data_IF_852037413869
#
_entry.id   IF_852037413869
#
_cell.length_a   1.000
_cell.length_b   1.000
_cell.length_c   1.000
_cell.angle_alpha   90.00
_cell.angle_beta   90.00
_cell.angle_gamma   90.00
#
_symmetry.space_group_name_H-M   'P 1'
#
loop_
_entity.id
_entity.type
_entity.pdbx_description
1 polymer ?
#
# COMPACT_ATOMS: atom_id res chain seq x y z
N UNK A 1 -44.62 -37.80 -14.15
CA UNK A 1 -43.44 -38.68 -13.24
C UNK A 1 -42.48 -38.33 -13.63
N UNK A 2 -41.53 -37.17 -13.06
CA UNK A 2 -40.59 -36.72 -13.84
C UNK A 2 -39.37 -37.99 -14.15
N UNK A 3 -39.10 -37.29 -15.22
CA UNK A 3 -37.50 -38.34 -15.66
C UNK A 3 -36.47 -37.75 -14.75
N UNK A 4 -35.46 -39.21 -14.46
CA UNK A 4 -33.78 -39.21 -14.66
C UNK A 4 -33.45 -37.94 -13.67
N UNK A 5 -32.69 -38.36 -11.91
CA UNK A 5 -31.68 -37.88 -11.37
C UNK A 5 -30.52 -38.66 -11.61
N UNK A 6 -29.71 -38.78 -12.74
CA UNK A 6 -28.45 -39.51 -13.03
C UNK A 6 -27.31 -38.46 -12.10
N UNK A 7 -27.13 -39.27 -11.35
CA UNK A 7 -25.65 -37.93 -10.33
C UNK A 7 -24.32 -38.73 -11.67
N UNK A 8 -23.51 -37.89 -11.71
CA UNK A 8 -22.57 -37.27 -12.48
C UNK A 8 -21.71 -37.48 -11.38
N UNK A 9 -20.65 -37.85 -10.66
CA UNK A 9 -19.73 -37.05 -10.23
C UNK A 9 -18.92 -37.67 -10.45
N UNK A 10 -18.13 -36.29 -10.89
CA UNK A 10 -16.41 -36.56 -11.75
C UNK A 10 -15.62 -36.62 -10.48
N UNK A 11 -15.51 -37.69 -10.51
CA UNK A 11 -14.30 -38.38 -9.96
C UNK A 11 -13.16 -38.01 -10.73
N UNK A 12 -12.91 -36.73 -10.40
CA UNK A 12 -11.54 -35.63 -10.81
C UNK A 12 -10.56 -35.97 -9.70
N UNK A 13 -9.61 -37.10 -9.45
CA UNK A 13 -8.76 -37.14 -9.05
C UNK A 13 -8.28 -35.75 -8.44
N UNK A 14 -8.35 -35.73 -7.03
CA UNK A 14 -7.77 -34.20 -6.02
C UNK A 14 -6.15 -34.21 -6.16
N UNK A 15 -5.86 -34.41 -7.33
CA UNK A 15 -4.78 -33.62 -7.48
C UNK A 15 -4.75 -32.32 -6.01
N UNK A 16 -4.06 -32.87 -5.40
CA UNK A 16 -3.23 -31.28 -4.50
C UNK A 16 -2.45 -31.10 -4.59
N UNK A 17 -2.65 -29.97 -6.17
CA UNK A 17 -2.08 -28.71 -6.15
C UNK A 17 -1.66 -28.37 -5.36
N UNK A 18 -0.12 -28.33 -4.90
CA UNK A 18 0.19 -27.24 -3.70
C UNK A 18 0.32 -26.07 -4.62
N UNK A 19 -0.59 -25.13 -4.60
CA UNK A 19 -0.85 -24.03 -5.00
C UNK A 19 0.58 -23.52 -4.58
N UNK A 20 1.56 -23.23 -4.57
CA UNK A 20 2.11 -22.14 -4.37
C UNK A 20 1.76 -20.71 -4.29
N UNK A 21 1.32 -20.00 -3.45
CA UNK A 21 0.31 -18.64 -3.47
C UNK A 21 1.22 -18.20 -4.29
N UNK A 22 1.05 -17.76 -5.30
CA UNK A 22 2.05 -16.43 -6.08
C UNK A 22 1.70 -15.43 -5.52
N UNK A 23 2.59 -14.29 -5.43
CA UNK A 23 2.52 -13.46 -4.75
C UNK A 23 1.63 -12.49 -5.04
N UNK A 24 0.57 -12.54 -4.66
CA UNK A 24 -0.40 -11.32 -5.49
C UNK A 24 -0.10 -10.12 -4.68
N UNK A 25 0.21 -8.99 -6.10
CA UNK A 25 0.42 -8.18 -5.93
C UNK A 25 -0.32 -6.98 -4.84
N UNK A 26 0.17 -6.34 -3.85
CA UNK A 26 -0.78 -6.10 -3.63
C UNK A 26 -1.15 -4.37 -4.09
N UNK A 27 -2.80 -4.54 -3.80
CA UNK A 27 -3.59 -3.47 -4.74
C UNK A 27 -3.34 -1.63 -4.39
N UNK A 28 -3.10 -1.31 -5.35
CA UNK A 28 -2.65 0.60 -5.68
C UNK A 28 -3.59 1.08 -4.25
N UNK A 29 -1.92 1.75 -3.84
CA UNK A 29 -2.17 3.18 -3.10
C UNK A 29 -3.24 3.77 -3.90
N UNK A 30 -4.26 4.69 -3.83
CA UNK A 30 -4.80 5.51 -4.07
C UNK A 30 -5.17 7.01 -3.28
N UNK A 31 -4.99 6.76 -1.56
CA UNK A 31 -5.30 8.13 -1.33
C UNK A 31 -4.26 7.51 0.48
N UNK A 32 -4.02 8.81 0.87
CA UNK A 32 -3.45 8.79 2.61
C UNK A 32 -4.14 10.22 2.98
N UNK A 33 -4.54 9.84 4.31
CA UNK A 33 -4.76 10.71 5.13
C UNK A 33 -4.49 10.53 6.91
N UNK A 34 -4.02 11.59 7.10
CA UNK A 34 -3.71 11.79 8.74
C UNK A 34 -5.06 12.35 9.30
N UNK A 35 -5.42 11.06 10.65
CA UNK A 35 -6.48 10.89 11.47
C UNK A 35 -6.06 11.19 12.82
N UNK A 36 -6.51 11.98 13.63
CA UNK A 36 -6.15 12.53 14.48
C UNK A 36 -7.26 12.15 16.09
N UNK A 37 -6.96 11.02 16.89
CA UNK A 37 -7.77 10.56 18.18
C UNK A 37 -6.86 11.18 19.44
N UNK A 38 -7.61 12.27 19.67
CA UNK A 38 -7.14 13.08 21.23
C UNK A 38 -5.96 13.78 20.73
N UNK A 39 -4.74 13.01 21.54
CA UNK A 39 -3.22 12.97 21.50
C UNK A 39 -2.51 12.58 20.15
N UNK A 40 -3.41 11.12 19.36
CA UNK A 40 -2.74 10.63 18.89
C UNK A 40 -3.16 10.91 17.57
N UNK A 41 -2.32 10.76 16.26
CA UNK A 41 -1.92 10.65 15.05
C UNK A 41 -1.60 9.23 14.27
N UNK A 42 -2.52 9.72 12.89
CA UNK A 42 -2.34 7.96 12.69
C UNK A 42 -2.79 8.42 10.97
N UNK A 43 -1.17 7.75 10.17
CA UNK A 43 -1.01 7.71 8.92
C UNK A 43 -2.33 6.56 8.64
N UNK A 44 -3.51 6.79 7.84
CA UNK A 44 -4.21 6.10 6.94
C UNK A 44 -4.10 5.73 5.97
N UNK A 45 -3.51 4.49 5.32
CA UNK A 45 -2.77 4.15 3.82
C UNK A 45 -4.60 3.78 3.22
N UNK A 46 -5.01 4.25 1.82
CA UNK A 46 -6.69 3.85 1.24
C UNK A 46 -5.82 2.95 -0.32
N UNK A 47 -6.38 1.85 -0.55
CA UNK A 47 -5.80 0.77 -1.36
C UNK A 47 -7.35 1.18 -2.29
N UNK A 48 -6.63 0.77 -3.74
CA UNK A 48 -7.93 0.66 -4.59
C UNK A 48 -8.83 -0.03 -4.45
N UNK A 49 -8.35 -1.52 -4.20
CA UNK A 49 -9.96 -2.60 -3.43
C UNK A 49 -10.86 -1.76 -2.50
N UNK A 50 -10.46 -0.74 -1.96
CA UNK A 50 -11.31 0.02 -0.78
C UNK A 50 -10.71 -0.31 0.39
N UNK A 51 -9.54 -0.98 0.81
CA UNK A 51 -9.60 -1.60 2.03
C UNK A 51 -8.30 -0.59 2.71
N UNK A 52 -8.37 -0.14 3.18
CA UNK A 52 -7.78 0.94 4.49
C UNK A 52 -6.90 0.07 5.41
N UNK A 53 -5.45 0.84 5.98
CA UNK A 53 -5.13 0.58 7.26
C UNK A 53 -4.16 1.96 7.55
N UNK A 54 -4.08 2.03 9.09
CA UNK A 54 -4.10 2.88 9.75
C UNK A 54 -2.92 2.44 10.49
N UNK A 55 -1.49 3.04 9.97
CA UNK A 55 -0.13 3.30 11.32
C UNK A 55 0.03 4.19 12.07
N UNK A 56 0.30 4.09 13.31
CA UNK A 56 0.97 5.39 14.37
C UNK A 56 2.15 5.61 14.21
N UNK A 57 2.93 4.55 13.80
CA UNK A 57 4.50 5.15 13.56
C UNK A 57 4.75 4.85 12.45
N UNK A 58 5.67 5.69 11.93
CA UNK A 58 5.82 5.65 10.25
C UNK A 58 6.66 4.48 9.68
N UNK A 59 7.97 4.07 10.70
CA UNK A 59 8.57 3.11 10.67
C UNK A 59 7.78 1.25 10.56
N UNK A 60 6.74 1.60 11.02
CA UNK A 60 5.83 0.47 11.06
C UNK A 60 5.36 0.27 9.59
N UNK A 61 4.74 1.72 9.15
CA UNK A 61 3.80 1.52 7.56
C UNK A 61 5.10 1.04 6.42
N UNK A 62 6.24 1.48 6.84
CA UNK A 62 7.31 1.40 5.91
C UNK A 62 7.51 0.00 5.96
N UNK A 63 7.27 -0.79 7.13
CA UNK A 63 7.98 -2.20 7.29
C UNK A 63 6.95 -3.16 6.48
N UNK A 64 5.70 -2.32 5.98
CA UNK A 64 4.79 -3.45 5.53
C UNK A 64 4.11 -2.73 3.92
N UNK A 65 4.88 -1.32 3.61
CA UNK A 65 4.33 -1.54 1.93
C UNK A 65 5.63 -1.86 1.26
N UNK A 66 5.77 -2.02 -0.07
CA UNK A 66 6.56 -2.57 -0.79
C UNK A 66 6.92 -1.55 -1.47
N UNK A 67 8.11 -1.22 -2.33
CA UNK A 67 8.63 -0.46 -3.14
C UNK A 67 7.76 0.14 -4.19
N UNK A 68 6.85 -0.55 -4.67
CA UNK A 68 5.44 -0.04 -5.75
C UNK A 68 4.65 0.95 -4.72
N UNK A 69 4.47 0.34 -3.41
CA UNK A 69 3.16 1.01 -2.89
C UNK A 69 3.93 2.38 -2.24
N UNK A 70 5.05 2.38 -2.28
CA UNK A 70 6.14 3.61 -1.65
C UNK A 70 6.66 4.87 -2.51
N UNK A 71 6.45 4.44 -3.53
CA UNK A 71 6.40 5.04 -4.96
C UNK A 71 4.78 5.67 -5.08
N UNK A 72 4.68 4.64 -5.20
CA UNK A 72 2.49 5.83 -4.83
C UNK A 72 2.55 6.00 -3.91
N UNK A 73 3.04 6.35 -2.89
CA UNK A 73 2.76 7.17 -1.94
C UNK A 73 3.25 8.68 -2.14
N UNK A 74 4.90 7.98 -2.24
CA UNK A 74 5.21 9.45 -2.48
C UNK A 74 4.83 10.40 -3.83
N UNK A 75 4.09 9.58 -4.87
CA UNK A 75 3.37 10.25 -5.63
C UNK A 75 2.30 11.13 -5.47
N UNK A 76 1.60 10.60 -4.61
CA UNK A 76 0.77 11.18 -3.99
C UNK A 76 0.87 12.16 -3.07
N UNK A 77 2.08 12.32 -1.92
CA UNK A 77 2.64 13.47 -1.24
C UNK A 77 2.63 14.28 -2.00
N UNK A 78 3.56 14.02 -3.35
CA UNK A 78 4.42 15.31 -3.95
C UNK A 78 3.13 15.97 -4.85
N UNK A 79 2.27 15.23 -5.40
CA UNK A 79 1.02 16.19 -5.91
C UNK A 79 0.23 16.76 -5.13
N UNK A 80 -0.01 16.44 -3.76
CA UNK A 80 -0.41 17.29 -2.37
C UNK A 80 0.22 18.76 -2.22
N UNK A 81 1.55 18.07 -2.45
CA UNK A 81 2.31 19.46 -1.72
C UNK A 81 2.66 20.35 -3.16
N UNK A 82 2.70 20.01 -4.45
CA UNK A 82 2.95 20.90 -5.67
C UNK A 82 1.15 21.46 -5.50
N UNK A 83 0.59 21.26 -5.22
CA UNK A 83 -0.99 21.78 -5.35
C UNK A 83 -1.97 22.55 -3.94
N UNK A 84 -1.39 22.21 -3.26
CA UNK A 84 -1.23 22.68 -1.25
C UNK A 84 -0.78 23.25 -0.71
N UNK A 85 -0.69 23.95 0.02
CA UNK A 85 0.15 24.56 1.20
C UNK A 85 -0.16 23.67 2.36
N UNK A 86 1.00 23.15 2.85
CA UNK A 86 0.42 21.64 4.13
C UNK A 86 -0.34 22.46 5.27
N UNK A 87 -0.86 21.90 5.78
CA UNK A 87 -1.57 22.22 7.00
C UNK A 87 -1.37 22.22 8.14
N UNK A 88 -0.51 20.88 8.32
CA UNK A 88 -0.52 20.48 9.24
C UNK A 88 1.54 19.70 9.57
N UNK A 89 1.93 19.69 10.59
CA UNK A 89 3.51 19.16 11.18
C UNK A 89 3.33 18.16 10.62
N UNK A 90 2.81 17.18 10.64
CA UNK A 90 2.58 15.70 10.36
C UNK A 90 2.48 15.58 9.18
N UNK A 91 1.95 15.92 8.18
CA UNK A 91 1.84 16.40 6.31
C UNK A 91 3.72 16.60 6.16
N UNK A 92 3.96 17.75 7.42
CA UNK A 92 5.08 17.60 6.37
C UNK A 92 6.64 17.00 7.12
N UNK A 93 6.50 16.41 8.37
CA UNK A 93 7.17 15.42 8.58
C UNK A 93 6.87 13.81 7.59
N UNK A 94 6.27 13.89 6.98
CA UNK A 94 5.87 12.64 6.52
C UNK A 94 6.39 12.71 5.25
N UNK A 95 6.18 14.45 4.48
CA UNK A 95 7.29 14.78 3.00
C UNK A 95 8.67 14.88 3.62
N UNK A 96 8.85 15.15 4.41
CA UNK A 96 11.17 15.46 4.47
C UNK A 96 11.13 14.36 4.61
N UNK A 97 10.26 13.22 5.55
CA UNK A 97 11.03 11.52 5.27
C UNK A 97 10.76 10.66 3.96
N UNK A 98 10.00 10.67 3.40
CA UNK A 98 9.67 10.50 1.91
C UNK A 98 10.72 10.96 0.98
N UNK A 99 10.79 12.18 1.01
CA UNK A 99 12.14 13.02 0.47
C UNK A 99 13.14 12.62 0.64
N UNK A 100 13.48 12.28 1.86
CA UNK A 100 14.75 11.80 2.52
C UNK A 100 15.29 10.82 1.42
N UNK A 101 14.37 9.58 1.51
CA UNK A 101 14.33 8.13 1.18
C UNK A 101 14.25 8.45 -0.43
N UNK A 102 13.64 9.10 -1.43
CA UNK A 102 13.84 8.97 -2.58
C UNK A 102 14.67 9.71 -3.16
N UNK A 103 15.08 11.40 -2.67
CA UNK A 103 15.79 12.05 -2.77
C UNK A 103 17.40 11.85 -2.67
N UNK A 104 17.43 11.66 -1.63
CA UNK A 104 18.72 11.34 -1.38
C UNK A 104 19.93 10.25 -2.12
N UNK A 105 18.73 9.00 -2.44
CA UNK A 105 18.79 7.89 -3.45
C UNK A 105 19.35 8.32 -4.57
N UNK A 106 18.90 9.49 -5.36
CA UNK A 106 19.17 9.95 -6.70
C UNK A 106 20.37 10.92 -6.43
N UNK A 107 20.75 12.04 -5.51
CA UNK A 107 22.02 12.32 -5.46
C UNK A 107 23.32 11.96 -5.12
N UNK A 108 23.22 10.94 -4.42
CA UNK A 108 24.00 9.60 -3.44
C UNK A 108 24.35 8.67 -5.11
N UNK A 109 23.73 8.75 -5.79
CA UNK A 109 23.76 7.82 -7.34
C UNK A 109 24.73 8.85 -8.15
N UNK A 110 24.74 10.06 -8.22
CA UNK A 110 24.85 11.02 -9.39
C UNK A 110 26.58 11.46 -8.32
N UNK A 111 27.08 11.45 -7.25
CA UNK A 111 28.08 12.16 -6.82
C UNK A 111 29.16 10.36 -6.72
N UNK A 112 28.63 9.54 -7.54
CA UNK A 112 29.41 8.51 -6.96
C UNK A 112 30.73 8.01 -8.52
N UNK A 113 31.08 9.19 -9.17
CA UNK A 113 31.32 9.12 -10.20
C UNK A 113 33.47 9.63 -10.11
#
# INVERSE_FOLDING_TARGET
KLKELMKIIPDEEEVAIQTIPLPVKSPKIVDWKIYKEGKKSYYQIIRADGNSKMYMVFNQMLKELDREDLEDLYNLVKAKYGSTRLVEDLDLLLWDDLKTMFELHVEDQVWKK
#
